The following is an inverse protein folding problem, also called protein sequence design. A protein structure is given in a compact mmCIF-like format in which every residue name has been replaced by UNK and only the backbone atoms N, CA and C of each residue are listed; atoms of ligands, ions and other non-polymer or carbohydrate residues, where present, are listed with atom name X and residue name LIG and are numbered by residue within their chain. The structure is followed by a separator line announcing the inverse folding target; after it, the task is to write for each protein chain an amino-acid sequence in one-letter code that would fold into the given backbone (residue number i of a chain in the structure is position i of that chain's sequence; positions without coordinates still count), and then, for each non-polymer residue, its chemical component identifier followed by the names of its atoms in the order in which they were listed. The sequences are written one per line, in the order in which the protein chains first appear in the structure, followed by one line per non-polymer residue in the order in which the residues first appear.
data_IF_576989313122
#
_entry.id   IF_576989313122
#
_cell.length_a   1.000
_cell.length_b   1.000
_cell.length_c   1.000
_cell.angle_alpha   90.00
_cell.angle_beta   90.00
_cell.angle_gamma   90.00
#
_symmetry.space_group_name_H-M   'P 1'
#
loop_
_entity.id
_entity.type
_entity.pdbx_description
1 polymer ?
#
# COMPACT_ATOMS: atom_id res chain seq x y z
N UNK A 1 12.38 30.56 30.02
CA UNK A 1 12.53 30.19 29.73
C UNK A 1 12.25 30.13 28.99
N UNK A 2 12.23 29.49 29.07
CA UNK A 2 12.20 29.12 28.04
C UNK A 2 11.87 28.88 27.87
N UNK A 3 12.22 28.53 27.35
CA UNK A 3 12.00 28.12 26.65
C UNK A 3 11.67 27.93 26.00
N UNK A 4 11.25 27.11 25.96
CA UNK A 4 11.04 26.72 25.25
C UNK A 4 11.13 26.40 24.33
N UNK A 5 11.10 26.37 25.22
CA UNK A 5 10.61 26.05 23.41
C UNK A 5 11.12 25.18 23.09
N UNK A 6 11.09 25.31 23.35
CA UNK A 6 10.54 24.67 22.34
C UNK A 6 10.30 24.19 22.25
N UNK A 7 10.29 23.99 22.17
CA UNK A 7 10.04 23.35 21.68
C UNK A 7 10.13 22.73 21.13
N UNK A 8 10.05 22.66 21.59
CA UNK A 8 9.70 22.20 20.33
C UNK A 8 9.45 21.97 20.22
N UNK A 9 9.38 21.23 20.03
CA UNK A 9 9.43 21.01 19.49
C UNK A 9 8.96 20.63 18.79
N UNK A 10 8.90 20.38 18.76
CA UNK A 10 8.62 19.73 18.19
C UNK A 10 8.71 19.34 17.83
N UNK A 11 8.57 18.78 17.56
CA UNK A 11 8.37 18.35 16.79
C UNK A 11 8.36 17.57 16.21
N UNK A 12 7.56 17.41 16.25
CA UNK A 12 7.05 17.08 15.65
C UNK A 12 6.72 16.59 15.15
N UNK A 13 6.12 16.64 15.24
CA UNK A 13 6.46 17.18 14.46
C UNK A 13 7.25 16.75 13.35
N UNK A 14 7.40 16.46 13.29
CA UNK A 14 8.33 16.69 12.36
C UNK A 14 8.15 14.81 12.09
N UNK A 15 7.04 14.30 12.26
CA UNK A 15 6.28 13.15 11.80
C UNK A 15 5.59 14.35 10.36
N UNK A 16 6.30 12.96 9.27
CA UNK A 16 5.37 13.49 8.26
C UNK A 16 4.00 13.20 8.02
N UNK A 17 3.14 13.67 7.72
CA UNK A 17 1.61 13.73 7.12
C UNK A 17 1.59 13.03 5.30
N UNK A 18 2.03 11.63 5.22
CA UNK A 18 1.86 11.46 3.90
C UNK A 18 0.30 10.71 3.64
N UNK A 19 -0.20 10.67 2.82
CA UNK A 19 -0.82 10.00 2.35
C UNK A 19 -1.10 8.95 1.23
N UNK A 20 -1.16 7.96 1.21
CA UNK A 20 -0.66 7.40 0.10
C UNK A 20 -2.00 6.20 0.11
N UNK A 21 -2.70 6.34 -1.19
CA UNK A 21 -3.76 5.54 -1.75
C UNK A 21 -3.59 4.43 -2.17
N UNK A 22 -4.67 3.08 -1.76
CA UNK A 22 -4.76 1.78 -1.71
C UNK A 22 -5.22 1.59 -3.22
N UNK A 23 -4.73 0.83 -3.78
CA UNK A 23 -5.04 -0.12 -5.08
C UNK A 23 -5.88 -1.06 -5.43
N UNK A 24 -6.69 -0.89 -6.28
CA UNK A 24 -7.74 -2.28 -6.82
C UNK A 24 -7.59 -2.91 -7.55
N UNK A 25 -7.62 -4.37 -7.49
CA UNK A 25 -7.32 -5.19 -8.80
C UNK A 25 -8.86 -5.79 -9.05
N UNK A 26 -8.69 -6.27 -10.02
CA UNK A 26 -10.18 -6.96 -10.80
C UNK A 26 -9.65 -8.84 -10.69
N UNK A 27 -10.87 -9.59 -9.99
CA UNK A 27 -11.07 -10.52 -10.06
C UNK A 27 -9.83 -11.58 -10.26
N UNK A 28 -9.59 -12.21 -9.52
CA UNK A 28 -8.85 -13.35 -9.65
C UNK A 28 -7.14 -12.79 -10.53
N UNK A 29 -7.31 -11.40 -10.64
CA UNK A 29 -5.75 -10.71 -11.74
C UNK A 29 -4.87 -10.24 -10.07
N UNK A 30 -3.83 -9.69 -11.10
CA UNK A 30 -2.90 -9.02 -10.57
C UNK A 30 -1.89 -8.05 -11.36
N UNK A 31 -2.91 -8.29 -12.71
CA UNK A 31 -2.16 -6.61 -13.56
C UNK A 31 -2.65 -5.38 -12.55
N UNK A 32 -1.77 -4.22 -13.49
CA UNK A 32 -2.03 -2.97 -13.00
C UNK A 32 -2.87 -2.26 -14.03
N UNK A 33 -4.17 -1.98 -14.07
CA UNK A 33 -5.00 -1.16 -14.77
C UNK A 33 -4.41 0.35 -14.85
N UNK A 34 -4.98 0.86 -16.35
CA UNK A 34 -4.61 2.56 -16.38
C UNK A 34 -4.75 3.44 -14.95
N UNK A 35 -5.99 3.19 -14.40
CA UNK A 35 -6.53 4.23 -13.30
C UNK A 35 -5.67 3.88 -12.35
N UNK A 36 -5.44 2.34 -11.76
CA UNK A 36 -4.22 1.68 -10.99
C UNK A 36 -2.71 2.95 -10.88
N UNK A 37 -2.22 2.46 -12.20
CA UNK A 37 -1.30 3.41 -12.42
C UNK A 37 -0.76 4.88 -11.77
N UNK A 38 -1.96 5.06 -12.48
CA UNK A 38 -2.20 7.06 -12.17
C UNK A 38 -1.93 7.40 -10.99
N UNK A 39 -2.96 5.87 -9.44
CA UNK A 39 -2.61 6.22 -8.44
C UNK A 39 -1.23 6.09 -7.93
N UNK A 40 -0.60 5.15 -8.56
CA UNK A 40 0.48 4.23 -8.24
C UNK A 40 1.56 5.65 -8.22
N UNK A 41 1.73 6.09 -9.65
CA UNK A 41 2.25 7.43 -9.96
C UNK A 41 2.25 8.29 -9.02
N UNK A 42 0.93 8.92 -8.74
CA UNK A 42 0.68 9.81 -7.50
C UNK A 42 1.68 9.31 -6.46
N UNK A 43 1.53 8.43 -5.29
CA UNK A 43 2.22 7.94 -4.48
C UNK A 43 3.49 7.86 -5.24
N UNK A 44 3.92 7.52 -5.54
CA UNK A 44 5.25 7.70 -6.36
C UNK A 44 5.99 9.26 -5.71
N UNK A 45 5.09 10.36 -6.41
CA UNK A 45 5.42 11.37 -6.10
C UNK A 45 5.47 12.00 -4.87
N UNK A 46 4.87 11.02 -3.80
CA UNK A 46 4.85 11.54 -2.46
C UNK A 46 5.68 10.86 -1.96
N UNK A 47 6.37 9.69 -2.29
CA UNK A 47 7.38 9.49 -1.67
C UNK A 47 8.55 9.71 -1.80
N UNK A 48 8.61 10.00 -3.81
CA UNK A 48 10.17 10.59 -3.83
C UNK A 48 10.02 12.68 -3.13
N UNK A 49 8.83 12.76 -2.27
CA UNK A 49 8.83 14.47 -1.74
C UNK A 49 9.26 13.74 -0.34
N UNK A 50 9.33 12.94 0.41
CA UNK A 50 9.56 12.20 1.25
C UNK A 50 10.72 11.12 1.62
N UNK A 51 11.91 11.68 1.16
CA UNK A 51 12.99 10.23 0.86
C UNK A 51 13.30 9.35 1.93
N UNK A 52 12.90 9.77 3.07
CA UNK A 52 13.31 9.09 4.24
C UNK A 52 12.64 8.01 4.76
N UNK A 53 11.37 8.27 3.92
CA UNK A 53 9.69 7.53 4.33
C UNK A 53 10.29 5.80 3.94
N UNK A 54 9.95 5.11 4.35
CA UNK A 54 9.86 3.38 3.94
C UNK A 54 8.39 2.78 3.91
N UNK A 55 7.94 2.11 2.97
CA UNK A 55 6.34 1.55 3.13
C UNK A 55 6.46 -0.16 3.00
N UNK A 56 5.47 -0.68 3.54
CA UNK A 56 5.39 -1.99 3.15
C UNK A 56 3.87 -1.68 2.18
N UNK A 57 4.00 -2.31 1.39
CA UNK A 57 2.69 -2.82 0.58
C UNK A 57 2.45 -4.04 1.21
N UNK A 58 0.87 -4.04 1.49
CA UNK A 58 -0.18 -5.01 1.91
C UNK A 58 -1.07 -5.97 0.52
N UNK A 59 -0.98 -7.03 0.15
CA UNK A 59 -1.59 -7.69 -0.84
C UNK A 59 -2.49 -8.33 -0.15
N UNK A 60 -4.13 -8.07 -0.17
CA UNK A 60 -5.33 -8.67 -0.34
C UNK A 60 -6.34 -8.73 -1.19
N UNK A 61 -6.73 -10.25 -0.93
CA UNK A 61 -7.67 -10.79 -1.92
C UNK A 61 -9.06 -11.04 -0.77
N UNK A 62 -9.85 -10.62 -2.35
CA UNK A 62 -11.22 -11.76 -1.87
C UNK A 62 -11.78 -13.19 -1.32
N UNK A 63 -13.00 -12.95 -0.55
CA UNK A 63 -13.09 -14.60 0.37
C UNK A 63 -12.55 -16.02 -0.50
N UNK A 64 -12.81 -15.68 -2.57
CA UNK A 64 -13.17 -17.08 -2.45
C UNK A 64 -11.40 -17.92 -2.81
N UNK A 65 -11.73 -18.91 -3.28
CA UNK A 65 -10.61 -19.70 -3.28
C UNK A 65 -10.22 -20.02 -2.48
N UNK A 66 -8.44 -20.85 -1.76
CA UNK A 66 -8.24 -21.79 -0.47
C UNK A 66 -7.24 -20.38 -0.17
N UNK A 67 -7.17 -20.83 1.03
CA UNK A 67 -6.24 -19.55 1.74
C UNK A 67 -4.43 -20.05 1.14
N UNK A 68 -3.97 -21.02 0.51
CA UNK A 68 -2.49 -20.75 0.27
C UNK A 68 -2.77 -19.92 -1.67
N UNK A 69 -3.64 -20.44 -2.13
CA UNK A 69 -3.82 -19.80 -3.51
C UNK A 69 -3.79 -17.72 -2.98
N UNK A 70 -4.83 -17.49 -2.12
CA UNK A 70 -4.78 -15.97 -1.94
C UNK A 70 -3.74 -15.47 -1.15
N UNK A 71 -2.81 -16.51 -0.30
CA UNK A 71 -1.31 -15.68 0.17
C UNK A 71 -0.51 -15.31 -1.43
N UNK A 72 -0.61 -16.48 -2.32
CA UNK A 72 0.31 -16.07 -3.42
C UNK A 72 -0.37 -15.23 -3.92
N UNK A 73 -1.65 -14.85 -4.80
CA UNK A 73 -2.43 -13.88 -5.80
C UNK A 73 -1.88 -12.71 -4.95
N UNK A 74 -1.81 -12.70 -3.39
CA UNK A 74 -1.83 -11.22 -2.65
C UNK A 74 -0.41 -10.45 -2.64
N UNK A 75 0.74 -12.11 -2.70
CA UNK A 75 1.80 -11.69 -2.91
C UNK A 75 2.07 -10.67 -4.19
N UNK A 76 1.43 -11.69 -5.32
CA UNK A 76 1.51 -11.18 -7.10
C UNK A 76 1.17 -9.32 -7.34
N UNK A 77 0.15 -9.40 -6.16
CA UNK A 77 -0.58 -8.24 -6.01
C UNK A 77 0.56 -7.19 -5.55
N UNK A 78 1.01 -7.15 -4.76
CA UNK A 78 2.00 -6.79 -3.65
C UNK A 78 3.53 -6.67 -4.74
N UNK A 79 3.76 -7.35 -5.16
CA UNK A 79 4.77 -7.37 -5.98
C UNK A 79 4.64 -6.29 -7.04
N UNK A 80 3.69 -6.70 -7.69
CA UNK A 80 2.99 -5.54 -9.29
C UNK A 80 3.07 -4.15 -8.41
N UNK A 81 3.00 -3.84 -7.95
CA UNK A 81 2.74 -2.20 -6.93
C UNK A 81 4.51 -2.11 -7.13
N UNK A 82 4.98 -3.07 -6.04
CA UNK A 82 6.26 -2.63 -6.02
C UNK A 82 7.54 -2.41 -7.18
N UNK A 83 7.08 -3.54 -8.28
CA UNK A 83 7.82 -3.65 -9.28
C UNK A 83 7.34 -1.69 -10.28
N UNK A 84 5.95 -1.58 -10.16
CA UNK A 84 5.96 -0.03 -10.75
C UNK A 84 6.50 0.57 -10.28
N UNK A 85 6.53 1.12 -8.82
CA UNK A 85 6.88 2.01 -7.98
C UNK A 85 8.49 1.68 -8.35
N UNK A 86 9.29 0.63 -8.37
CA UNK A 86 10.92 1.32 -8.55
C UNK A 86 11.10 1.58 -10.15
N UNK A 87 10.02 0.95 -11.14
CA UNK A 87 9.99 1.71 -12.55
C UNK A 87 10.53 3.44 -12.16
N UNK A 88 9.41 3.92 -11.79
CA UNK A 88 9.34 4.83 -11.28
C UNK A 88 10.27 5.81 -10.63
N UNK A 89 11.05 5.28 -9.82
CA UNK A 89 12.36 5.61 -9.45
C UNK A 89 12.63 5.92 -8.00
N UNK A 90 11.78 4.59 -7.22
CA UNK A 90 11.51 4.56 -6.11
C UNK A 90 12.69 3.61 -5.73
N UNK A 91 13.68 3.43 -4.77
CA UNK A 91 14.65 2.61 -4.77
C UNK A 91 13.90 1.55 -3.71
N UNK A 92 14.15 0.11 -4.38
CA UNK A 92 13.82 -1.13 -3.82
C UNK A 92 14.14 -1.36 -2.27
N UNK A 93 15.08 -0.37 -1.67
CA UNK A 93 14.90 -1.08 -0.33
C UNK A 93 14.20 -0.09 0.36
N UNK A 94 13.51 1.11 -0.47
CA UNK A 94 12.66 1.19 0.76
C UNK A 94 11.17 0.85 0.25
N UNK A 95 10.58 -0.58 -0.35
CA UNK A 95 9.68 -0.93 -0.41
C UNK A 95 9.45 -1.97 -0.10
N UNK A 96 8.96 -2.79 1.16
CA UNK A 96 8.44 -4.32 1.53
C UNK A 96 6.91 -4.15 1.20
N UNK A 97 6.86 -6.11 0.96
CA UNK A 97 5.66 -6.58 0.50
C UNK A 97 5.19 -8.02 1.44
N UNK A 98 4.08 -7.88 1.57
CA UNK A 98 3.68 -8.80 2.43
C UNK A 98 2.10 -9.35 1.99
N UNK A 99 1.82 -10.42 2.22
CA UNK A 99 0.49 -10.94 1.66
C UNK A 99 -0.30 -11.30 3.30
N UNK A 100 -1.47 -11.10 3.15
CA UNK A 100 -2.34 -11.39 3.88
C UNK A 100 -3.65 -12.30 2.94
N UNK A 101 -3.19 -12.35 2.08
CA UNK A 101 -4.37 -13.42 0.95
C UNK A 101 -5.41 -12.64 1.12
N UNK A 102 -6.73 -13.79 2.37
CA UNK A 102 -8.22 -12.75 1.95
C UNK A 102 -8.65 -13.42 3.70
N UNK A 103 -7.39 -12.51 4.33
CA UNK A 103 -7.98 -13.27 5.99
C UNK A 103 -7.90 -11.92 6.79
N UNK A 104 -7.57 -10.76 6.11
CA UNK A 104 -8.00 -9.54 6.54
C UNK A 104 -8.89 -8.56 5.79
N UNK A 105 -10.02 -8.63 5.18
CA UNK A 105 -11.14 -7.90 4.78
C UNK A 105 -11.73 -6.78 5.37
N UNK A 106 -11.69 -5.75 4.25
CA UNK A 106 -11.98 -4.85 4.60
C UNK A 106 -13.60 -5.06 4.58
N UNK A 107 -14.69 -5.62 4.05
CA UNK A 107 -16.02 -5.76 4.19
C UNK A 107 -15.97 -7.62 4.01
N UNK A 108 -16.36 -7.80 4.93
CA UNK A 108 -16.84 -9.12 5.28
C UNK A 108 -18.34 -9.84 4.48
N UNK A 109 -18.28 -8.98 3.86
CA UNK A 109 -19.96 -9.77 3.25
C UNK A 109 -19.35 -10.28 2.42
N UNK A 110 -20.28 -11.09 1.91
CA UNK A 110 -20.28 -12.40 0.14
C UNK A 110 -20.79 -11.81 -0.57
N UNK A 111 -20.54 -10.82 -1.06
CA UNK A 111 -20.86 -10.24 -2.34
C UNK A 111 -20.04 -9.50 -3.10
N UNK A 112 -20.35 -8.92 -4.20
CA UNK A 112 -19.59 -8.37 -5.64
C UNK A 112 -19.60 -6.81 -4.93
N UNK A 113 -20.17 -6.12 -3.89
CA UNK A 113 -19.24 -5.13 -3.78
C UNK A 113 -18.30 -5.35 -2.74
N UNK A 114 -18.53 -6.17 -1.87
CA UNK A 114 -17.80 -6.53 -0.68
C UNK A 114 -16.30 -6.77 -1.40
N UNK A 115 -16.07 -8.24 -2.18
CA UNK A 115 -15.39 -8.19 -2.79
C UNK A 115 -14.48 -7.50 -3.68
N UNK A 116 -14.83 -6.18 -4.25
CA UNK A 116 -14.30 -5.58 -4.95
C UNK A 116 -13.13 -4.58 -3.83
N UNK A 117 -14.19 -4.41 -3.14
CA UNK A 117 -13.50 -3.50 -1.50
C UNK A 117 -12.23 -4.43 -0.98
N UNK A 118 -12.26 -5.86 -0.88
CA UNK A 118 -11.06 -6.76 -0.50
C UNK A 118 -10.23 -6.86 -1.50
N UNK A 119 -10.56 -6.72 -2.85
CA UNK A 119 -9.28 -6.90 -4.01
C UNK A 119 -8.38 -5.63 -3.82
N UNK A 120 -7.47 -5.96 -3.00
CA UNK A 120 -6.60 -4.58 -3.11
C UNK A 120 -5.38 -4.31 -2.29
N UNK A 121 -4.19 -3.69 -2.70
CA UNK A 121 -2.67 -3.23 -1.85
C UNK A 121 -2.93 -1.99 -1.04
N UNK A 122 -2.94 -2.24 0.01
CA UNK A 122 -2.85 -1.20 0.81
C UNK A 122 -1.53 -0.50 1.15
N UNK A 123 -0.82 0.42 1.24
CA UNK A 123 0.37 0.70 1.64
C UNK A 123 0.71 1.81 3.10
N UNK A 124 1.25 0.88 3.87
CA UNK A 124 1.35 1.42 4.99
C UNK A 124 2.67 1.98 5.46
N UNK A 125 3.14 3.26 6.17
CA UNK A 125 3.83 4.08 6.25
C UNK A 125 5.14 3.30 7.49
N UNK A 126 6.19 3.23 7.23
CA UNK A 126 7.05 2.39 8.58
C UNK A 126 7.87 3.73 8.37
N UNK A 127 7.99 3.44 10.07
CA UNK A 127 8.87 4.71 10.17
C UNK A 127 9.86 4.38 11.10
#
# INVERSE_FOLDING_TARGET
PTKQPEVVSQPKVEKEVIALEMIHFEFDKYRLLPETKTILENNAEMLKAHPKVKVIIEGHCDERGTIEYNLALGEKRALSAKNYLVDLGISADRISTISYGKERPLDPRSNEEAWAKNRRDEFKIVE
#
